data_IF_251808618715
#
_entry.id   IF_251808618715
#
_cell.length_a   1.000
_cell.length_b   1.000
_cell.length_c   1.000
_cell.angle_alpha   90.00
_cell.angle_beta   90.00
_cell.angle_gamma   90.00
#
_symmetry.space_group_name_H-M   'P 1'
#
loop_
_entity.id
_entity.type
_entity.pdbx_description
1 polymer ?
#
# COMPACT_ATOMS: atom_id res chain seq x y z
N UNK A 1 27.49 -3.23 -53.05
CA UNK A 1 26.90 -4.32 -52.85
C UNK A 1 27.93 -4.40 -51.27
N UNK A 2 26.86 -3.89 -50.18
CA UNK A 2 27.34 -3.75 -48.82
C UNK A 2 26.91 -5.32 -48.04
N UNK A 3 27.43 -6.27 -47.50
CA UNK A 3 27.21 -7.58 -47.21
C UNK A 3 26.67 -6.72 -45.71
N UNK A 4 25.61 -6.94 -45.35
CA UNK A 4 25.30 -6.72 -44.02
C UNK A 4 25.42 -7.89 -42.83
N UNK A 5 26.42 -8.08 -42.35
CA UNK A 5 27.41 -9.04 -41.76
C UNK A 5 25.86 -9.32 -40.26
N UNK A 6 25.59 -10.25 -40.03
CA UNK A 6 24.73 -11.26 -38.56
C UNK A 6 25.94 -10.28 -37.83
N UNK A 7 27.32 -9.91 -37.54
CA UNK A 7 27.69 -9.58 -36.64
C UNK A 7 27.45 -7.66 -35.79
N UNK A 8 27.16 -7.19 -36.93
CA UNK A 8 26.61 -6.02 -37.21
C UNK A 8 25.26 -5.67 -36.68
N UNK A 9 24.33 -6.72 -36.64
CA UNK A 9 23.43 -6.91 -36.14
C UNK A 9 23.50 -7.14 -34.66
N UNK A 10 24.12 -7.76 -34.59
CA UNK A 10 24.25 -8.69 -33.00
C UNK A 10 25.14 -7.08 -32.04
N UNK A 11 25.95 -6.64 -32.98
CA UNK A 11 26.12 -5.54 -32.10
C UNK A 11 25.84 -4.11 -31.97
N UNK A 12 24.93 -3.56 -32.57
CA UNK A 12 24.19 -2.98 -32.74
C UNK A 12 22.55 -3.49 -31.67
N UNK A 13 22.44 -4.44 -31.71
CA UNK A 13 21.46 -5.06 -31.00
C UNK A 13 21.80 -5.20 -29.07
N UNK A 14 23.29 -5.01 -29.23
CA UNK A 14 23.60 -4.92 -27.50
C UNK A 14 24.03 -3.30 -27.30
N UNK A 15 23.76 -2.60 -28.20
CA UNK A 15 23.72 -1.01 -27.87
C UNK A 15 22.86 -0.73 -27.42
N UNK A 16 21.11 -1.27 -27.78
CA UNK A 16 20.12 -1.05 -27.66
C UNK A 16 19.92 -1.45 -26.36
N UNK A 17 20.22 0.01 -25.11
CA UNK A 17 19.90 -0.22 -23.74
C UNK A 17 18.33 -0.72 -23.32
N UNK A 18 18.38 -2.22 -23.02
CA UNK A 18 17.55 -2.44 -22.76
C UNK A 18 16.32 -1.80 -21.68
N UNK A 19 16.87 -1.18 -20.98
CA UNK A 19 16.04 -0.67 -19.46
C UNK A 19 15.41 0.73 -20.35
N UNK A 20 15.39 1.46 -21.38
CA UNK A 20 14.95 2.51 -22.25
C UNK A 20 13.90 1.45 -23.08
N UNK A 21 13.97 0.68 -23.36
CA UNK A 21 12.53 -0.11 -24.12
C UNK A 21 11.79 -0.95 -23.04
N UNK A 22 11.77 -1.08 -21.59
CA UNK A 22 11.13 -1.52 -21.13
C UNK A 22 9.52 -0.75 -20.59
N UNK A 23 10.09 0.48 -20.35
CA UNK A 23 8.37 1.11 -20.26
C UNK A 23 7.92 1.34 -21.39
N UNK A 24 8.05 1.28 -22.95
CA UNK A 24 7.28 1.34 -23.90
C UNK A 24 6.64 -0.17 -24.20
N UNK A 25 7.66 -1.04 -23.97
CA UNK A 25 7.17 -2.29 -23.90
C UNK A 25 6.14 -2.45 -22.93
N UNK A 26 6.37 -2.27 -21.71
CA UNK A 26 5.07 -1.91 -21.15
C UNK A 26 3.53 -1.74 -21.25
N UNK A 27 3.85 -0.01 -22.10
CA UNK A 27 2.72 0.12 -22.35
C UNK A 27 2.41 -0.29 -23.38
N UNK A 28 2.79 -0.40 -24.59
CA UNK A 28 2.31 -1.33 -25.54
C UNK A 28 1.54 -2.99 -25.34
N UNK A 29 2.29 -3.94 -23.54
CA UNK A 29 1.49 -5.15 -23.43
C UNK A 29 0.10 -4.34 -22.51
N UNK A 30 0.07 -3.18 -21.91
CA UNK A 30 -1.48 -2.81 -21.59
C UNK A 30 -2.42 -2.55 -22.42
N UNK A 31 -1.69 -2.17 -23.55
CA UNK A 31 -2.80 -1.44 -24.46
C UNK A 31 -2.96 -3.07 -25.25
N UNK A 32 -2.20 -4.25 -25.59
CA UNK A 32 -2.15 -4.90 -26.23
C UNK A 32 -3.27 -6.44 -25.35
N UNK A 33 -3.19 -6.30 -23.76
CA UNK A 33 -4.23 -6.75 -23.28
C UNK A 33 -6.08 -6.56 -23.35
N UNK A 34 -5.70 -4.72 -23.78
CA UNK A 34 -6.89 -3.94 -23.91
C UNK A 34 -7.57 -5.23 -25.03
N UNK A 35 -7.01 -5.17 -26.12
CA UNK A 35 -7.38 -5.29 -27.21
C UNK A 35 -7.57 -6.90 -27.89
N UNK A 36 -6.60 -7.75 -27.14
CA UNK A 36 -6.69 -8.83 -27.46
C UNK A 36 -7.23 -10.30 -26.31
N UNK A 37 -8.07 -10.84 -26.75
CA UNK A 37 -8.81 -11.93 -25.54
C UNK A 37 -7.33 -12.85 -25.23
N UNK A 38 -7.14 -12.96 -23.75
CA UNK A 38 -6.30 -13.38 -23.04
C UNK A 38 -6.34 -14.80 -22.12
N UNK A 39 -5.46 -15.87 -23.29
CA UNK A 39 -5.72 -17.01 -22.32
C UNK A 39 -6.01 -16.97 -20.12
N UNK A 40 -6.84 -17.75 -19.81
CA UNK A 40 -6.71 -18.06 -18.51
C UNK A 40 -5.47 -17.72 -17.52
N UNK A 41 -4.89 -18.48 -18.30
CA UNK A 41 -3.47 -19.04 -17.68
C UNK A 41 -2.55 -17.64 -17.55
N UNK A 42 -2.71 -16.54 -18.61
CA UNK A 42 -1.97 -15.37 -18.49
C UNK A 42 -2.99 -14.52 -17.61
N UNK A 43 -4.12 -14.53 -17.24
CA UNK A 43 -4.87 -13.54 -16.36
C UNK A 43 -4.51 -14.01 -15.13
N UNK A 44 -4.35 -15.20 -14.82
CA UNK A 44 -4.02 -15.95 -13.11
C UNK A 44 -2.71 -15.26 -13.14
N UNK A 45 -1.72 -15.38 -13.81
CA UNK A 45 0.09 -14.89 -13.66
C UNK A 45 -0.19 -13.27 -13.44
N UNK A 46 -0.88 -12.64 -14.15
CA UNK A 46 -0.66 -11.48 -13.93
C UNK A 46 -1.73 -10.70 -12.81
N UNK A 47 -2.61 -11.14 -12.49
CA UNK A 47 -3.73 -10.98 -11.13
C UNK A 47 -2.74 -11.46 -9.74
N UNK A 48 -2.01 -12.59 -9.53
CA UNK A 48 -0.93 -12.93 -9.45
C UNK A 48 0.12 -12.20 -9.02
N UNK A 49 0.58 -11.85 -9.87
CA UNK A 49 1.86 -10.66 -10.06
C UNK A 49 1.47 -9.44 -9.60
N UNK A 50 0.19 -9.00 -10.11
CA UNK A 50 -0.17 -7.82 -9.58
C UNK A 50 -0.67 -7.50 -8.11
N UNK A 51 -1.04 -8.81 -7.10
CA UNK A 51 -1.17 -9.01 -6.03
C UNK A 51 0.11 -8.65 -4.89
N UNK A 52 1.51 -9.83 -5.65
CA UNK A 52 2.62 -9.54 -5.47
C UNK A 52 3.23 -8.32 -5.54
N UNK A 53 2.72 -7.60 -6.47
CA UNK A 53 3.34 -5.96 -6.48
C UNK A 53 3.13 -5.27 -5.36
N UNK A 54 1.47 -5.42 -5.30
CA UNK A 54 1.04 -4.37 -4.52
C UNK A 54 1.23 -5.10 -2.57
N UNK A 55 1.90 -5.72 -2.47
CA UNK A 55 2.46 -6.34 -1.03
C UNK A 55 4.25 -5.94 -1.11
N UNK A 56 4.93 -5.99 -1.86
CA UNK A 56 6.17 -5.86 -2.22
C UNK A 56 5.99 -3.98 -2.10
N UNK A 57 5.08 -3.41 -2.16
CA UNK A 57 4.99 -1.64 -2.30
C UNK A 57 4.52 -1.50 -0.96
N UNK A 58 3.71 -1.94 -0.39
CA UNK A 58 3.01 -1.69 1.41
C UNK A 58 4.35 -2.18 2.30
N UNK A 59 5.12 -3.16 1.68
CA UNK A 59 5.95 -3.49 3.02
C UNK A 59 7.20 -2.47 2.50
N UNK A 60 7.38 -2.35 1.38
CA UNK A 60 8.71 -0.89 1.38
C UNK A 60 7.84 0.42 2.27
N UNK A 61 6.62 0.80 1.92
CA UNK A 61 6.27 1.57 2.39
C UNK A 61 6.10 1.76 4.49
N UNK A 62 5.92 0.45 4.84
CA UNK A 62 6.14 0.37 6.07
C UNK A 62 7.43 0.69 6.46
N UNK A 63 8.55 0.03 5.76
CA UNK A 63 9.83 0.14 6.45
C UNK A 63 10.66 1.48 5.71
N UNK A 64 10.47 1.77 5.05
CA UNK A 64 10.77 3.44 4.78
C UNK A 64 10.52 4.14 6.02
N UNK A 65 11.56 5.26 6.10
CA UNK A 65 11.67 6.02 7.06
C UNK A 65 11.38 7.34 6.65
N UNK A 66 11.82 7.78 5.37
CA UNK A 66 11.08 9.38 4.66
C UNK A 66 10.81 9.08 3.40
N UNK A 67 9.63 9.67 3.04
CA UNK A 67 8.92 9.58 2.02
C UNK A 67 9.46 9.77 0.77
N UNK A 68 10.69 10.52 0.87
CA UNK A 68 11.47 10.34 -0.31
C UNK A 68 12.82 9.34 -0.56
N UNK A 69 13.09 8.46 0.27
CA UNK A 69 13.51 7.07 0.39
C UNK A 69 12.89 6.55 -1.22
N UNK A 70 11.61 6.49 -0.93
CA UNK A 70 10.63 5.80 -1.80
C UNK A 70 10.38 6.94 -2.64
N UNK A 71 11.05 7.81 -3.70
CA UNK A 71 10.33 8.33 -4.81
C UNK A 71 10.17 7.83 -6.04
N UNK A 72 9.98 6.83 -6.47
CA UNK A 72 9.52 6.24 -7.87
C UNK A 72 7.91 5.06 -7.36
N UNK A 73 7.69 5.61 -5.72
CA UNK A 73 6.67 5.10 -5.51
C UNK A 73 5.16 6.29 -6.73
N UNK A 74 5.11 7.18 -6.68
CA UNK A 74 3.82 7.62 -7.65
C UNK A 74 4.11 7.04 -9.18
N UNK A 75 5.24 6.64 -9.57
CA UNK A 75 5.25 5.97 -10.88
C UNK A 75 4.52 4.21 -10.66
N UNK A 76 5.22 4.14 -9.58
CA UNK A 76 5.02 2.41 -9.52
C UNK A 76 2.97 2.61 -8.90
N UNK A 77 2.91 3.04 -8.31
CA UNK A 77 1.44 3.22 -8.46
C UNK A 77 0.73 3.66 -9.58
N UNK A 78 0.87 4.52 -10.37
CA UNK A 78 0.61 4.36 -11.84
C UNK A 78 0.63 3.38 -12.44
N UNK A 79 1.78 2.24 -12.60
CA UNK A 79 2.06 1.44 -13.07
C UNK A 79 1.03 0.10 -12.63
N UNK A 80 0.53 0.14 -11.78
CA UNK A 80 0.30 -0.74 -10.77
C UNK A 80 -1.39 -0.73 -11.15
N UNK A 81 -2.08 0.51 -10.95
CA UNK A 81 -3.32 0.88 -11.39
C UNK A 81 -3.70 0.91 -12.96
N UNK A 82 -3.04 1.17 -14.01
CA UNK A 82 -2.94 1.29 -15.39
C UNK A 82 -3.23 -0.62 -15.46
N UNK A 83 -2.03 -1.29 -15.06
CA UNK A 83 -2.52 -2.82 -15.25
C UNK A 83 -3.62 -3.49 -14.55
N UNK A 84 -3.84 -3.14 -13.39
CA UNK A 84 -5.14 -3.36 -12.60
C UNK A 84 -6.32 -3.50 -13.63
N UNK A 85 -6.42 -1.91 -14.62
CA UNK A 85 -7.61 -1.53 -15.02
C UNK A 85 -7.55 -2.39 -16.21
N UNK A 86 -6.15 -2.78 -16.68
CA UNK A 86 -6.25 -3.35 -18.57
C UNK A 86 -6.66 -5.07 -17.92
N UNK A 87 -6.26 -5.26 -16.35
CA UNK A 87 -6.72 -6.83 -16.21
C UNK A 87 -7.75 -7.10 -16.46
N UNK A 88 -8.90 -5.93 -15.54
CA UNK A 88 -10.42 -5.97 -15.19
C UNK A 88 -11.10 -6.12 -16.37
N UNK A 89 -10.39 -5.12 -17.65
CA UNK A 89 -11.16 -4.92 -19.13
C UNK A 89 -10.94 -6.59 -19.48
N UNK A 90 -9.62 -7.06 -19.23
CA UNK A 90 -9.45 -8.07 -20.24
C UNK A 90 -10.13 -9.69 -19.58
N UNK A 91 -10.82 -9.70 -18.40
CA UNK A 91 -10.84 -10.72 -17.73
C UNK A 91 -12.24 -10.45 -17.66
N UNK A 92 -13.23 -9.20 -17.89
CA UNK A 92 -14.64 -9.02 -18.30
C UNK A 92 -14.73 -9.16 -19.65
N UNK A 93 -14.01 -9.38 -20.50
CA UNK A 93 -14.00 -9.75 -21.60
C UNK A 93 -14.24 -11.20 -22.03
N UNK A 94 -13.41 -11.74 -21.05
CA UNK A 94 -13.57 -13.34 -21.17
C UNK A 94 -14.41 -14.31 -19.89
N UNK A 95 -15.01 -13.08 -18.62
CA UNK A 95 -16.21 -13.67 -18.49
C UNK A 95 -17.19 -13.42 -19.06
N UNK A 96 -17.55 -12.62 -20.17
CA UNK A 96 -18.58 -12.13 -21.11
C UNK A 96 -18.78 -13.33 -22.20
N UNK A 97 -17.76 -13.42 -22.46
CA UNK A 97 -17.57 -14.44 -23.94
C UNK A 97 -17.63 -15.81 -23.35
N UNK A 98 -17.05 -16.12 -22.66
CA UNK A 98 -16.74 -17.73 -21.78
C UNK A 98 -17.49 -18.26 -20.75
N UNK A 99 -17.90 -17.63 -19.86
CA UNK A 99 -18.50 -17.32 -19.29
C UNK A 99 -19.56 -18.54 -18.43
N UNK A 100 -19.85 -18.71 -19.74
CA UNK A 100 -20.61 -20.04 -19.83
C UNK A 100 -20.38 -21.42 -19.73
N UNK A 101 -19.17 -21.33 -20.03
CA UNK A 101 -18.40 -22.55 -20.33
C UNK A 101 -18.07 -23.13 -18.42
N UNK A 102 -18.09 -22.57 -17.86
CA UNK A 102 -17.93 -22.90 -16.77
C UNK A 102 -17.10 -21.90 -15.34
N UNK A 103 -17.25 -22.21 -13.90
CA UNK A 103 -16.56 -21.12 -12.63
C UNK A 103 -14.80 -21.14 -13.37
N UNK A 104 -14.19 -21.69 -14.10
CA UNK A 104 -12.68 -21.80 -14.99
C UNK A 104 -13.10 -20.67 -15.67
N UNK A 105 -14.27 -20.26 -16.24
CA UNK A 105 -13.20 -19.75 -17.92
C UNK A 105 -12.79 -18.16 -17.38
N UNK A 106 -12.40 -17.48 -16.55
CA UNK A 106 -12.14 -16.39 -16.27
C UNK A 106 -10.63 -16.67 -15.31
N UNK A 107 -10.20 -17.78 -15.00
CA UNK A 107 -8.76 -18.52 -14.64
C UNK A 107 -9.34 -19.08 -12.71
N UNK A 108 -8.20 -19.73 -12.54
CA UNK A 108 -8.25 -20.24 -11.09
C UNK A 108 -8.86 -19.62 -10.34
N UNK A 109 -7.27 -18.36 -10.11
CA UNK A 109 -7.79 -17.02 -9.22
C UNK A 109 -8.79 -16.70 -8.39
N UNK A 110 -9.58 -15.80 -10.31
CA UNK A 110 -11.04 -15.48 -10.07
C UNK A 110 -11.99 -16.66 -9.48
N UNK A 111 -11.77 -17.84 -9.87
CA UNK A 111 -12.94 -18.60 -9.68
C UNK A 111 -12.80 -18.88 -7.84
N UNK A 112 -11.06 -19.06 -7.52
CA UNK A 112 -11.11 -19.47 -5.74
C UNK A 112 -11.67 -17.99 -5.39
N UNK A 113 -11.23 -17.08 -5.56
CA UNK A 113 -12.06 -16.09 -5.02
C UNK A 113 -13.09 -15.95 -4.47
N UNK A 114 -14.14 -16.32 -5.76
CA UNK A 114 -15.58 -15.88 -6.00
C UNK A 114 -16.15 -17.27 -4.88
N UNK A 115 -15.50 -18.04 -5.25
CA UNK A 115 -16.02 -19.75 -4.31
C UNK A 115 -15.74 -19.35 -2.42
N UNK A 116 -14.32 -18.64 -2.42
CA UNK A 116 -14.25 -17.82 -0.99
C UNK A 116 -15.28 -16.98 -0.37
N UNK A 117 -15.91 -16.59 -1.34
CA UNK A 117 -16.94 -14.95 -0.53
C UNK A 117 -18.22 -15.72 -0.84
N UNK A 118 -18.71 -16.68 -1.80
CA UNK A 118 -20.54 -16.90 -1.63
C UNK A 118 -20.35 -18.22 -0.59
N UNK A 119 -18.79 -18.78 0.06
CA UNK A 119 -19.48 -20.00 1.19
C UNK A 119 -20.66 -20.90 0.93
N UNK A 120 -21.07 -20.88 -0.31
CA UNK A 120 -22.70 -21.80 -0.88
C UNK A 120 -23.97 -21.25 -1.02
N UNK A 121 -23.60 -19.70 -0.41
CA UNK A 121 -24.96 -18.95 -0.97
C UNK A 121 -24.80 -17.59 -2.07
N UNK A 122 -25.13 -17.33 -3.00
CA UNK A 122 -24.39 -16.48 -4.20
C UNK A 122 -25.22 -15.47 -3.56
N UNK A 123 -26.62 -15.22 -2.87
CA UNK A 123 -27.18 -13.85 -2.35
C UNK A 123 -26.87 -13.48 -1.52
N UNK A 124 -25.59 -13.94 -0.25
CA UNK A 124 -25.11 -13.85 0.87
C UNK A 124 -23.77 -13.28 0.41
N UNK A 125 -23.35 -14.23 -0.73
CA UNK A 125 -21.80 -13.86 -1.38
C UNK A 125 -22.10 -12.35 -1.84
N UNK A 126 -23.22 -12.08 -2.62
CA UNK A 126 -22.90 -10.47 -3.27
C UNK A 126 -23.31 -9.42 -2.81
N UNK A 127 -24.00 -9.94 -1.37
CA UNK A 127 -24.17 -8.54 -0.27
C UNK A 127 -23.12 -8.78 0.10
N UNK A 128 -22.00 -9.30 0.52
CA UNK A 128 -21.04 -9.31 1.16
C UNK A 128 -19.86 -8.62 0.65
N UNK A 129 -20.00 -8.92 -1.14
CA UNK A 129 -19.06 -8.70 -1.84
C UNK A 129 -19.45 -6.77 -1.94
N UNK A 130 -20.93 -6.44 -2.26
CA UNK A 130 -21.07 -4.91 -2.00
C UNK A 130 -20.45 -3.89 -1.16
N UNK A 131 -20.66 -4.79 0.26
CA UNK A 131 -20.14 -4.18 1.14
C UNK A 131 -18.94 -3.48 1.10
N UNK A 132 -17.76 -4.48 0.68
CA UNK A 132 -16.05 -4.64 0.33
C UNK A 132 -16.60 -3.74 -0.56
N UNK A 133 -17.30 -3.31 -1.46
CA UNK A 133 -17.43 -2.34 -2.69
C UNK A 133 -17.16 -1.23 -2.08
N UNK A 134 -18.74 -0.90 -1.09
CA UNK A 134 -18.62 0.65 -1.16
C UNK A 134 -17.39 0.69 0.41
N UNK A 135 -17.01 -0.38 1.31
CA UNK A 135 -15.90 0.34 2.07
C UNK A 135 -14.76 0.63 0.84
N UNK A 136 -14.40 -0.01 0.03
CA UNK A 136 -13.35 0.30 -0.34
C UNK A 136 -13.16 1.62 -1.60
N UNK A 137 -14.56 1.76 -2.32
CA UNK A 137 -14.51 2.96 -2.58
C UNK A 137 -14.63 4.22 -2.04
N UNK A 138 -15.97 4.36 -1.16
CA UNK A 138 -15.95 5.26 -0.15
C UNK A 138 -14.84 5.81 0.92
N UNK A 139 -14.60 4.74 1.69
CA UNK A 139 -13.68 5.27 2.58
C UNK A 139 -12.52 4.87 2.55
N UNK A 140 -11.55 3.85 1.60
CA UNK A 140 -9.91 3.69 1.76
C UNK A 140 -10.15 4.76 0.59
N UNK A 141 -10.48 4.55 -0.64
CA UNK A 141 -10.13 5.24 -1.81
C UNK A 141 -10.04 6.05 -2.00
N UNK A 142 -11.45 7.18 -1.48
CA UNK A 142 -11.63 8.41 -1.43
C UNK A 142 -11.13 9.03 -0.43
N UNK A 143 -11.26 8.54 0.84
CA UNK A 143 -10.22 8.89 2.17
C UNK A 143 -8.59 8.92 1.78
N UNK A 144 -7.63 7.85 1.15
CA UNK A 144 -6.50 7.84 1.11
C UNK A 144 -6.52 8.93 -0.48
N UNK A 145 -7.39 9.46 -1.26
CA UNK A 145 -6.98 10.33 -2.39
C UNK A 145 -7.16 12.08 -1.43
N UNK A 146 -8.17 12.13 -0.37
CA UNK A 146 -8.37 13.17 0.00
C UNK A 146 -7.32 13.54 1.08
N UNK A 147 -6.73 12.50 1.66
CA UNK A 147 -5.41 12.83 2.88
C UNK A 147 -4.07 13.02 1.37
N UNK A 148 -4.55 12.41 0.53
CA UNK A 148 -3.04 12.72 -0.60
C UNK A 148 -3.25 14.20 -1.14
N UNK A 149 -3.82 14.28 -1.36
CA UNK A 149 -4.32 16.17 -2.20
C UNK A 149 -4.12 16.83 -1.36
N UNK A 150 -4.92 16.64 0.09
CA UNK A 150 -5.00 17.53 1.16
C UNK A 150 -3.10 18.01 1.66
N UNK A 151 -2.27 16.98 1.58
CA UNK A 151 -1.16 16.61 2.22
C UNK A 151 0.02 16.98 0.84
N UNK A 152 -0.10 17.17 0.17
CA UNK A 152 0.57 17.62 -1.19
C UNK A 152 0.55 18.64 -1.16
N UNK A 153 -1.06 19.07 -1.42
CA UNK A 153 -1.12 20.97 -1.60
C UNK A 153 -0.59 21.52 -0.50
N UNK A 154 -0.53 21.28 0.94
CA UNK A 154 -0.22 21.89 2.05
C UNK A 154 1.52 22.01 2.19
N UNK A 155 2.42 20.72 1.61
CA UNK A 155 3.21 20.78 1.51
C UNK A 155 4.26 21.45 0.01
N UNK A 156 3.58 21.59 -0.76
CA UNK A 156 3.71 22.06 -1.94
C UNK A 156 3.80 23.76 -1.72
N UNK A 157 2.42 24.01 -0.88
CA UNK A 157 2.40 25.70 -0.31
C UNK A 157 3.43 26.22 0.38
N UNK A 158 4.18 24.83 1.46
CA UNK A 158 5.32 25.24 2.19
C UNK A 158 6.28 25.18 1.36
N UNK A 159 6.93 25.52 0.01
CA UNK A 159 8.05 24.95 -0.63
C UNK A 159 8.86 26.27 -0.59
N UNK A 160 7.94 27.61 -1.03
CA UNK A 160 8.52 28.89 -1.21
C UNK A 160 9.37 29.30 0.14
N UNK A 161 8.64 28.83 1.37
CA UNK A 161 8.96 29.27 2.41
C UNK A 161 10.09 28.17 3.15
N UNK A 162 9.94 27.02 2.78
CA UNK A 162 11.43 26.03 2.55
C UNK A 162 12.83 26.71 1.89
N UNK A 163 12.41 26.95 0.48
CA UNK A 163 13.71 27.99 -0.24
C UNK A 163 14.32 28.97 0.64
N UNK A 164 13.02 29.85 1.14
CA UNK A 164 13.54 31.26 1.68
C UNK A 164 14.55 30.83 2.91
N UNK A 165 14.24 29.96 4.03
CA UNK A 165 14.68 29.73 4.93
C UNK A 165 16.09 28.87 4.79
N UNK A 166 16.13 28.46 3.02
CA UNK A 166 17.33 27.75 3.12
C UNK A 166 18.97 28.80 2.56
N UNK A 167 17.61 29.73 1.67
CA UNK A 167 18.46 31.12 1.63
C UNK A 167 18.91 32.07 2.66
N UNK A 168 18.09 32.29 3.49
CA UNK A 168 18.58 32.82 5.23
C UNK A 168 19.43 32.07 5.83
N UNK A 169 19.46 30.74 5.94
CA UNK A 169 20.61 30.20 6.90
C UNK A 169 21.77 30.85 6.09
N UNK A 170 21.64 30.52 5.06
CA UNK A 170 23.05 30.57 3.61
C UNK A 170 23.66 31.88 3.92
N UNK A 171 23.04 33.18 3.72
CA UNK A 171 23.39 34.06 4.08
C UNK A 171 23.28 34.65 5.60
N UNK A 172 23.15 34.03 6.01
CA UNK A 172 23.64 33.99 7.61
C UNK A 172 25.18 33.24 7.89
N UNK A 173 25.37 32.51 7.13
CA UNK A 173 26.69 31.46 7.05
C UNK A 173 26.44 30.57 8.24
N UNK A 174 25.17 29.94 8.79
CA UNK A 174 24.63 28.48 9.09
C UNK A 174 24.72 27.48 8.17
N UNK A 175 24.97 27.81 6.75
CA UNK A 175 25.14 26.37 6.41
C UNK A 175 25.92 27.31 5.09
N UNK A 176 26.72 26.36 4.57
CA UNK A 176 27.78 26.38 3.30
C UNK A 176 27.25 26.17 1.82
N UNK A 177 27.49 26.57 0.64
CA UNK A 177 27.18 26.70 -0.59
C UNK A 177 26.78 25.06 -1.00
N UNK A 178 27.56 24.12 -0.53
CA UNK A 178 27.43 22.63 -1.33
C UNK A 178 25.89 22.07 -0.41
N UNK A 179 25.89 22.70 1.31
CA UNK A 179 24.79 22.41 1.88
C UNK A 179 23.43 22.48 1.10
N UNK A 180 23.76 23.81 0.85
CA UNK A 180 22.30 24.86 0.44
C UNK A 180 21.95 24.13 -0.81
N UNK A 181 23.06 23.89 -1.44
CA UNK A 181 22.35 23.03 -3.12
C UNK A 181 21.40 21.72 -2.61
N UNK A 182 22.39 20.80 -1.73
CA UNK A 182 22.00 19.46 -1.42
C UNK A 182 20.16 19.23 -1.50
N UNK A 183 20.47 20.58 -0.04
CA UNK A 183 19.21 21.08 0.70
C UNK A 183 18.14 21.39 -0.35
N UNK A 184 18.38 22.51 -1.35
CA UNK A 184 17.65 22.75 -2.84
C UNK A 184 17.45 21.34 -3.90
N UNK A 185 18.28 20.40 -3.91
CA UNK A 185 18.05 19.29 -4.63
C UNK A 185 17.09 18.68 -4.08
N UNK A 186 17.24 18.12 -2.62
CA UNK A 186 15.62 17.82 -1.71
C UNK A 186 14.77 18.06 -1.94
N UNK A 187 14.54 19.76 -1.43
CA UNK A 187 13.14 20.42 -1.76
C UNK A 187 12.89 20.13 -3.58
N UNK A 188 13.54 20.33 -4.08
CA UNK A 188 13.25 20.27 -5.75
C UNK A 188 12.51 18.21 -6.07
N UNK A 189 12.96 17.39 -5.65
CA UNK A 189 12.65 16.18 -5.45
C UNK A 189 11.38 16.02 -4.24
N UNK A 190 11.09 16.35 -3.31
CA UNK A 190 9.97 16.52 -2.70
C UNK A 190 8.66 17.61 -3.09
N UNK A 191 9.14 18.07 -4.16
CA UNK A 191 8.20 19.01 -5.06
C UNK A 191 7.40 18.18 -6.13
N UNK A 192 8.13 17.33 -6.93
CA UNK A 192 8.24 16.51 -7.47
C UNK A 192 7.52 15.15 -7.58
N UNK A 193 7.77 14.69 -5.94
CA UNK A 193 7.58 13.78 -5.46
C UNK A 193 5.73 13.88 -5.14
N UNK A 194 5.76 15.17 -4.23
CA UNK A 194 4.03 15.57 -4.06
C UNK A 194 2.80 16.02 -5.49
N UNK A 195 3.90 16.60 -6.16
CA UNK A 195 3.25 16.63 -7.56
C UNK A 195 2.89 15.81 -8.27
N UNK A 196 3.96 15.07 -8.38
CA UNK A 196 3.66 13.68 -9.06
C UNK A 196 2.35 12.74 -8.42
N UNK A 197 2.36 12.96 -7.20
CA UNK A 197 1.33 11.75 -6.17
C UNK A 197 0.14 12.26 -6.26
N UNK A 198 -0.26 13.52 -6.37
CA UNK A 198 -1.61 14.30 -6.18
C UNK A 198 -2.05 13.55 -7.38
N UNK A 199 -1.28 13.36 -8.89
CA UNK A 199 -1.84 13.12 -10.24
C UNK A 199 -1.59 11.82 -9.65
N UNK A 200 -1.22 10.73 -9.48
CA UNK A 200 -1.35 9.06 -9.53
C UNK A 200 -2.68 8.53 -8.27
N UNK A 201 -2.92 9.83 -7.66
CA UNK A 201 -3.57 9.33 -6.69
C UNK A 201 -5.68 9.68 -7.16
N UNK A 202 -4.97 10.29 -8.16
CA UNK A 202 -6.53 11.08 -8.62
C UNK A 202 -6.68 9.85 -9.88
N UNK A 203 -5.58 9.24 -10.68
CA UNK A 203 -5.50 7.93 -11.39
C UNK A 203 -6.59 6.66 -10.74
N UNK A 204 -5.99 6.46 -9.29
CA UNK A 204 -6.34 5.34 -8.48
C UNK A 204 -7.96 5.98 -7.96
N UNK A 205 -8.56 6.83 -8.04
CA UNK A 205 -9.81 7.24 -7.71
C UNK A 205 -10.61 7.13 -8.54
N UNK A 206 -10.25 7.21 -9.98
CA UNK A 206 -10.82 7.14 -11.04
C UNK A 206 -10.64 5.69 -11.47
N UNK A 207 -9.89 4.79 -11.19
CA UNK A 207 -10.04 3.52 -11.68
C UNK A 207 -10.97 2.30 -10.57
N UNK A 208 -11.10 3.19 -8.99
CA UNK A 208 -11.88 2.19 -8.50
C UNK A 208 -13.52 2.60 -8.88
N UNK A 209 -13.96 4.00 -9.49
CA UNK A 209 -15.24 3.88 -10.06
C UNK A 209 -15.40 2.92 -11.38
N UNK A 210 -14.13 3.10 -11.92
CA UNK A 210 -14.38 2.24 -13.54
C UNK A 210 -14.41 0.65 -12.73
N UNK A 211 -14.37 0.19 -11.61
CA UNK A 211 -14.01 -0.97 -11.21
C UNK A 211 -15.72 -1.43 -10.84
N UNK A 212 -16.02 -0.30 -10.28
CA UNK A 212 -17.57 -0.40 -9.52
C UNK A 212 -18.92 -0.58 -10.95
N UNK A 213 -18.53 0.14 -12.04
CA UNK A 213 -19.19 -0.42 -13.37
C UNK A 213 -18.82 -1.39 -14.27
N UNK A 214 -17.37 -1.49 -14.20
CA UNK A 214 -17.19 -2.96 -14.86
C UNK A 214 -18.31 -4.19 -14.16
N UNK A 215 -18.23 -4.10 -12.73
CA UNK A 215 -18.90 -4.70 -11.92
C UNK A 215 -20.35 -4.86 -12.70
N UNK A 216 -21.12 -4.18 -12.60
CA UNK A 216 -22.42 -4.00 -12.98
C UNK A 216 -22.81 -4.48 -14.63
N UNK A 217 -21.84 -3.90 -15.57
CA UNK A 217 -21.73 -4.03 -16.61
C UNK A 217 -21.77 -6.05 -16.66
N UNK A 218 -21.04 -6.04 -15.81
CA UNK A 218 -20.33 -8.31 -15.69
C UNK A 218 -21.96 -8.50 -15.54
N UNK A 219 -22.22 -8.21 -14.26
CA UNK A 219 -23.47 -9.12 -13.75
C UNK A 219 -24.77 -9.00 -14.88
N UNK A 220 -25.03 -7.45 -15.37
CA UNK A 220 -26.13 -7.30 -16.40
C UNK A 220 -25.78 -7.82 -18.05
N UNK A 221 -24.79 -7.55 -17.73
CA UNK A 221 -24.38 -8.18 -19.30
C UNK A 221 -23.81 -9.60 -19.41
N UNK A 222 -23.63 -9.90 -18.41
CA UNK A 222 -23.34 -12.07 -18.45
C UNK A 222 -24.84 -12.64 -18.21
N UNK A 223 -25.89 -11.88 -17.53
CA UNK A 223 -26.78 -12.37 -17.26
C UNK A 223 -28.11 -12.57 -18.51
N UNK A 224 -27.76 -11.04 -18.95
CA UNK A 224 -28.45 -11.14 -20.96
C UNK A 224 -27.74 -12.33 -21.88
N UNK A 225 -26.88 -12.16 -21.73
CA UNK A 225 -25.54 -13.34 -22.50
C UNK A 225 -25.98 -14.40 -22.23
N UNK A 226 -25.87 -14.93 -20.99
CA UNK A 226 -26.48 -16.15 -20.78
C UNK A 226 -27.57 -16.66 -21.15
N UNK A 227 -28.47 -15.72 -20.33
CA UNK A 227 -29.80 -16.42 -20.87
C UNK A 227 -30.33 -16.15 -22.65
N UNK A 228 -30.04 -14.99 -22.81
CA UNK A 228 -30.51 -14.66 -24.53
C UNK A 228 -29.48 -15.49 -25.62
N UNK A 229 -28.41 -16.04 -25.34
CA UNK A 229 -27.06 -16.40 -26.30
C UNK A 229 -27.17 -17.81 -26.06
N UNK A 230 -27.13 -18.33 -25.44
CA UNK A 230 -26.11 -19.39 -24.44
C UNK A 230 -27.80 -20.48 -23.89
N UNK A 231 -28.82 -19.60 -23.89
CA UNK A 231 -30.22 -20.52 -23.29
C UNK A 231 -30.08 -21.05 -21.66
N UNK A 232 -29.28 -20.39 -21.25
CA UNK A 232 -28.81 -20.69 -19.69
C UNK A 232 -30.13 -20.47 -18.93
N UNK A 233 -30.50 -21.35 -17.76
CA UNK A 233 -31.55 -20.82 -17.04
C UNK A 233 -31.09 -19.17 -16.01
N UNK A 234 -32.20 -18.45 -16.12
CA UNK A 234 -31.85 -17.47 -14.90
C UNK A 234 -31.06 -17.66 -13.44
N UNK A 235 -31.46 -18.56 -13.23
CA UNK A 235 -30.27 -19.46 -11.62
C UNK A 235 -29.50 -20.04 -12.23
N UNK A 236 -28.84 -20.34 -13.22
CA UNK A 236 -27.49 -20.96 -13.56
C UNK A 236 -26.80 -19.98 -14.52
N UNK A 237 -27.35 -19.21 -15.46
CA UNK A 237 -26.37 -17.70 -15.50
C UNK A 237 -26.26 -16.91 -14.27
N UNK A 238 -27.17 -16.85 -13.35
CA UNK A 238 -27.10 -15.75 -12.83
C UNK A 238 -25.95 -16.50 -11.43
N UNK A 239 -25.85 -18.05 -11.36
CA UNK A 239 -24.54 -18.26 -10.58
C UNK A 239 -23.62 -18.55 -11.02
N UNK A 240 -23.22 -18.68 -12.64
CA UNK A 240 -22.01 -18.29 -13.01
C UNK A 240 -21.51 -16.93 -13.10
N UNK A 241 -21.99 -16.11 -13.81
CA UNK A 241 -21.96 -14.71 -14.25
C UNK A 241 -21.68 -14.12 -12.74
N UNK A 242 -22.24 -14.27 -12.02
CA UNK A 242 -22.47 -13.76 -10.46
C UNK A 242 -20.96 -14.11 -9.88
N UNK A 243 -20.60 -15.26 -9.78
CA UNK A 243 -19.36 -16.32 -9.01
C UNK A 243 -18.34 -15.58 -10.20
N UNK A 244 -18.16 -15.45 -11.22
CA UNK A 244 -17.03 -14.95 -12.13
C UNK A 244 -16.72 -13.54 -11.74
N UNK A 245 -18.06 -12.40 -11.84
CA UNK A 245 -18.00 -11.40 -11.32
C UNK A 245 -17.75 -10.83 -10.14
N UNK A 246 -18.12 -11.76 -9.20
CA UNK A 246 -17.69 -11.55 -7.74
C UNK A 246 -16.33 -11.73 -7.35
N UNK A 247 -15.62 -12.69 -7.93
CA UNK A 247 -14.24 -13.66 -8.04
C UNK A 247 -13.06 -12.05 -8.83
N UNK A 248 -13.45 -12.10 -9.88
CA UNK A 248 -13.03 -10.67 -10.62
C UNK A 248 -12.64 -9.25 -9.56
N UNK A 249 -14.12 -9.05 -9.25
CA UNK A 249 -14.01 -7.81 -8.32
C UNK A 249 -13.00 -7.94 -7.37
N UNK A 250 -12.79 -9.01 -6.57
CA UNK A 250 -12.63 -9.87 -5.21
C UNK A 250 -10.72 -8.89 -5.39
N UNK A 251 -10.29 -10.44 -6.78
CA UNK A 251 -8.96 -10.18 -6.94
C UNK A 251 -8.73 -8.80 -7.44
N UNK A 252 -9.35 -7.96 -7.80
CA UNK A 252 -8.65 -6.89 -8.25
C UNK A 252 -8.75 -5.80 -7.47
N UNK A 253 -9.75 -6.06 -6.16
CA UNK A 253 -9.89 -5.16 -5.07
C UNK A 253 -8.77 -4.95 -4.00
N UNK A 254 -8.34 -6.77 -4.11
CA UNK A 254 -7.03 -6.45 -3.09
C UNK A 254 -5.62 -5.60 -3.00
N UNK A 255 -4.84 -5.66 -3.93
CA UNK A 255 -3.96 -4.78 -4.93
C UNK A 255 -4.27 -3.65 -4.40
N UNK A 256 -5.46 -3.14 -4.60
CA UNK A 256 -6.65 -1.30 -4.73
C UNK A 256 -6.17 -1.17 -3.14
N UNK A 257 -6.88 -1.89 -2.41
CA UNK A 257 -6.99 -1.97 -0.83
C UNK A 257 -5.02 -1.68 -0.29
N UNK A 258 -4.45 -2.31 -0.60
CA UNK A 258 -3.00 -2.38 -0.36
C UNK A 258 -2.24 -1.06 -0.59
N UNK A 259 -2.54 -0.84 -1.97
CA UNK A 259 -1.87 0.31 -2.53
C UNK A 259 -2.12 1.78 -2.54
N UNK A 260 -3.83 1.64 -2.25
CA UNK A 260 -4.05 2.97 -1.16
C UNK A 260 -3.92 2.80 0.25
N UNK A 261 -3.51 1.73 1.00
CA UNK A 261 -3.35 1.82 2.32
C UNK A 261 -1.56 2.20 1.98
N UNK A 262 -1.04 1.80 1.85
CA UNK A 262 0.65 2.27 1.07
C UNK A 262 0.29 3.51 0.94
N UNK A 263 -0.34 4.42 -0.04
CA UNK A 263 -0.37 5.73 -0.05
C UNK A 263 -0.62 6.20 0.89
N UNK A 264 -1.77 5.91 1.85
CA UNK A 264 -2.02 6.90 2.99
C UNK A 264 -0.67 6.47 4.16
N UNK A 265 -0.24 5.48 4.20
CA UNK A 265 0.83 5.47 4.80
C UNK A 265 2.25 6.28 4.38
N UNK A 266 2.48 6.39 3.44
CA UNK A 266 3.33 6.88 2.82
C UNK A 266 2.98 8.85 2.56
N UNK A 267 1.97 9.20 2.61
CA UNK A 267 1.63 10.54 2.67
C UNK A 267 1.33 11.17 4.04
N UNK A 268 0.87 9.98 5.19
CA UNK A 268 0.59 10.66 6.76
C UNK A 268 2.07 10.25 7.56
N UNK A 269 2.53 10.05 6.34
CA UNK A 269 4.63 10.08 7.08
C UNK A 269 5.05 11.73 7.89
N UNK A 270 5.37 11.60 9.06
CA UNK A 270 6.09 12.85 9.85
C UNK A 270 7.44 12.23 9.37
N UNK A 271 8.07 13.45 8.54
CA UNK A 271 9.85 13.11 8.38
C UNK A 271 10.82 13.22 9.44
N UNK A 272 10.56 11.47 9.93
CA UNK A 272 11.46 11.57 11.77
C UNK A 272 12.32 10.81 11.13
N UNK A 273 13.56 10.09 11.86
CA UNK A 273 14.50 8.92 12.03
C UNK A 273 14.41 7.89 12.34
N UNK A 274 12.97 7.60 12.72
CA UNK A 274 12.22 5.83 13.08
C UNK A 274 11.26 5.42 12.22
N UNK A 275 11.18 4.50 12.46
CA UNK A 275 10.11 3.71 11.39
C UNK A 275 8.85 3.68 11.59
N UNK A 276 7.28 3.38 10.94
CA UNK A 276 6.28 3.25 11.81
C UNK A 276 6.03 2.25 12.72
N UNK A 277 6.87 1.17 12.35
CA UNK A 277 6.86 -0.14 13.26
C UNK A 277 7.73 0.56 15.05
N UNK A 278 8.76 1.31 14.82
CA UNK A 278 9.51 1.76 16.06
C UNK A 278 8.55 2.55 16.80
N UNK A 279 8.12 3.63 15.93
CA UNK A 279 7.15 5.00 16.67
C UNK A 279 5.82 3.94 17.51
N UNK A 280 5.37 3.14 16.51
CA UNK A 280 4.34 2.61 17.12
C UNK A 280 4.42 1.62 18.56
N UNK A 281 5.70 1.19 18.62
CA UNK A 281 6.11 0.10 19.84
C UNK A 281 6.62 0.57 20.53
N UNK A 282 7.32 1.92 20.42
CA UNK A 282 7.34 3.46 21.53
C UNK A 282 6.35 3.54 21.94
N UNK A 283 4.79 4.33 21.45
CA UNK A 283 3.87 4.43 21.48
C UNK A 283 2.71 4.24 22.24
N UNK A 284 3.00 2.74 21.84
CA UNK A 284 1.97 1.69 22.69
C UNK A 284 2.48 0.74 23.90
N UNK A 285 4.08 0.78 24.25
CA UNK A 285 4.67 0.94 25.39
C UNK A 285 4.67 1.65 26.28
N UNK A 286 3.84 3.16 26.55
CA UNK A 286 3.53 3.75 27.63
C UNK A 286 2.78 2.92 28.39
N UNK A 287 3.32 3.10 29.59
CA UNK A 287 2.63 2.13 30.42
C UNK A 287 1.51 2.47 31.16
N UNK A 288 1.29 3.93 31.24
CA UNK A 288 -0.07 5.15 31.90
C UNK A 288 -1.07 4.26 31.15
N UNK A 289 -0.72 4.40 29.59
CA UNK A 289 -2.03 4.39 28.71
C UNK A 289 -2.68 3.17 28.70
N UNK A 290 -1.40 1.79 29.16
CA UNK A 290 -1.73 0.05 29.15
C UNK A 290 -2.68 -0.07 30.38
N UNK A 291 -2.51 0.94 31.54
CA UNK A 291 -3.28 0.71 32.74
C UNK A 291 -4.64 1.25 33.07
N UNK A 292 -4.83 2.34 32.27
CA UNK A 292 -5.65 3.07 32.17
C UNK A 292 -6.65 2.46 31.19
N UNK A 293 -6.02 2.03 29.99
CA UNK A 293 -7.05 1.12 29.37
C UNK A 293 -7.37 -0.69 30.00
N UNK A 294 -6.78 -1.41 30.66
CA UNK A 294 -6.93 -2.35 31.38
C UNK A 294 -8.20 -1.97 32.49
N UNK A 295 -8.52 -0.62 33.33
CA UNK A 295 -9.20 -0.09 34.76
C UNK A 295 -10.44 0.04 33.21
N UNK A 296 -10.36 0.51 32.24
CA UNK A 296 -11.85 0.67 31.74
C UNK A 296 -11.99 -0.49 31.14
N UNK A 297 -11.35 -1.54 30.74
CA UNK A 297 -11.70 -2.99 30.62
C UNK A 297 -12.33 -3.93 31.48
N UNK A 298 -11.96 -3.54 32.63
CA UNK A 298 -12.61 -4.15 33.85
C UNK A 298 -14.32 -3.58 34.02
N UNK A 299 -14.47 -1.81 33.99
CA UNK A 299 -15.21 -1.26 34.07
C UNK A 299 -16.41 -1.96 32.93
N UNK A 300 -16.03 -2.06 32.03
CA UNK A 300 -17.01 -2.56 31.20
C UNK A 300 -17.26 -3.83 31.27
N UNK A 301 -16.28 -4.96 31.24
CA UNK A 301 -16.41 -6.11 31.96
C UNK A 301 -17.35 -6.32 33.26
N UNK A 302 -18.02 -5.26 34.00
CA UNK A 302 -18.65 -5.09 35.23
C UNK A 302 -20.08 -5.18 34.53
N UNK A 303 -19.99 -4.66 33.34
CA UNK A 303 -21.79 -4.15 32.80
C UNK A 303 -22.17 -5.25 32.48
N UNK A 304 -23.89 -5.60 32.94
CA UNK A 304 -24.65 -7.08 32.48
C UNK A 304 -25.09 -7.23 31.50
N UNK A 305 -24.57 -8.33 30.79
CA UNK A 305 -25.25 -8.37 29.52
C UNK A 305 -23.87 -8.34 28.47
N UNK A 306 -22.89 -8.00 29.40
CA UNK A 306 -21.30 -7.93 28.34
C UNK A 306 -20.71 -9.90 28.50
N UNK A 307 -19.78 -9.94 27.48
CA UNK A 307 -19.15 -11.02 27.75
C UNK A 307 -17.77 -10.89 28.50
N UNK A 308 -18.19 -10.91 30.17
CA UNK A 308 -17.24 -10.43 30.85
C UNK A 308 -15.78 -11.05 30.78
N UNK A 309 -16.21 -12.53 30.57
CA UNK A 309 -14.80 -13.62 30.26
C UNK A 309 -13.62 -12.57 29.36
N UNK A 310 -14.24 -12.27 28.22
CA UNK A 310 -13.38 -11.40 27.24
C UNK A 310 -12.76 -10.53 28.45
N UNK A 311 -13.65 -9.65 28.30
CA UNK A 311 -13.04 -8.09 29.17
C UNK A 311 -12.49 -8.46 30.03
N UNK A 312 -12.44 -9.44 31.22
CA UNK A 312 -11.47 -9.07 32.16
C UNK A 312 -9.93 -10.16 32.12
N UNK A 313 -10.05 -10.91 31.11
CA UNK A 313 -8.87 -11.55 30.46
C UNK A 313 -8.07 -10.62 29.34
N UNK A 314 -8.64 -9.62 28.56
CA UNK A 314 -8.15 -8.72 27.94
C UNK A 314 -7.41 -7.54 28.98
N UNK A 315 -8.23 -7.39 29.89
CA UNK A 315 -7.79 -6.00 30.95
C UNK A 315 -6.49 -6.73 32.04
N UNK A 316 -6.66 -8.59 32.05
CA UNK A 316 -5.59 -8.42 32.83
C UNK A 316 -4.10 -8.86 31.65
N UNK A 317 -4.80 -9.12 30.70
CA UNK A 317 -3.34 -9.03 29.89
C UNK A 317 -2.63 -7.79 29.46
N UNK A 318 -3.07 -6.63 29.36
CA UNK A 318 -3.06 -5.14 28.86
C UNK A 318 -2.37 -4.57 30.27
N UNK A 319 -2.79 -5.11 31.43
CA UNK A 319 -2.44 -4.52 32.92
C UNK A 319 -1.10 -5.62 32.94
N UNK A 320 -1.24 -6.66 32.36
CA UNK A 320 0.87 -7.83 32.44
C UNK A 320 1.39 -7.28 31.36
N UNK A 321 1.06 -6.62 30.33
CA UNK A 321 1.60 -6.20 29.50
C UNK A 321 2.33 -4.64 29.77
N UNK A 322 1.69 -3.87 30.85
CA UNK A 322 2.27 -2.71 31.16
C UNK A 322 3.19 -2.67 32.39
N UNK A 323 2.79 -3.84 33.01
CA UNK A 323 3.83 -4.24 34.04
C UNK A 323 5.49 -5.04 33.65
N UNK A 324 5.03 -5.66 32.18
CA UNK A 324 6.33 -6.30 31.49
C UNK A 324 7.23 -4.54 30.85
N UNK A 325 6.74 -3.34 30.36
CA UNK A 325 7.07 -2.66 29.94
C UNK A 325 7.84 -1.71 30.74
N UNK A 326 7.34 -1.70 32.40
CA UNK A 326 8.05 -1.07 33.17
C UNK A 326 9.42 -1.34 33.58
N UNK A 327 8.92 -2.59 33.81
CA UNK A 327 10.15 -3.71 34.22
C UNK A 327 11.15 -3.83 33.21
N UNK A 328 11.18 -3.59 32.01
CA UNK A 328 12.20 -3.37 30.90
C UNK A 328 12.64 -1.73 30.99
N UNK A 329 11.92 -0.85 31.09
CA UNK A 329 12.94 0.77 31.20
C UNK A 329 13.28 0.49 32.48
N UNK A 330 12.83 -0.19 33.68
CA UNK A 330 13.89 0.00 35.02
C UNK A 330 15.21 -0.48 35.07
N UNK A 331 14.96 -1.90 34.29
CA UNK A 331 16.35 -2.65 33.73
C UNK A 331 16.93 -2.09 32.82
N UNK A 332 16.82 -1.43 32.24
CA UNK A 332 17.69 -0.55 31.03
C UNK A 332 18.09 0.78 32.08
N UNK A 333 17.30 1.22 32.41
CA UNK A 333 18.25 2.29 33.41
C UNK A 333 18.73 2.04 34.07
N UNK A 334 18.92 1.16 34.80
CA UNK A 334 19.75 0.52 35.87
C UNK A 334 20.85 -0.03 34.89
N UNK A 335 20.56 -0.81 34.06
CA UNK A 335 21.77 -0.90 32.87
C UNK A 335 22.52 0.19 32.23
N UNK A 336 22.15 1.26 32.24
CA UNK A 336 23.03 2.68 31.53
C UNK A 336 23.27 3.25 33.29
N UNK A 337 23.10 3.22 34.14
CA UNK A 337 23.30 3.70 35.22
C UNK A 337 24.94 2.49 35.56
N UNK A 338 24.81 1.69 35.82
CA UNK A 338 26.09 0.20 35.76
C UNK A 338 26.56 0.85 34.41
N UNK A 339 26.67 1.18 33.22
CA UNK A 339 27.35 1.10 32.27
C UNK A 339 27.82 2.71 32.68
N UNK A 340 27.54 3.78 33.03
CA UNK A 340 27.88 5.04 33.54
C UNK A 340 29.08 5.07 34.77
N UNK A 341 28.10 4.32 35.83
CA UNK A 341 29.55 4.18 36.74
C UNK A 341 30.79 3.52 36.53
N UNK A 342 30.68 1.97 35.89
CA UNK A 342 31.87 1.39 35.35
C UNK A 342 32.86 1.83 34.30
N UNK A 343 31.97 3.02 32.97
CA UNK A 343 33.00 4.82 32.99
C UNK A 343 33.54 5.02 33.26
N UNK A 344 32.81 5.87 34.44
CA UNK A 344 33.50 6.66 35.68
C UNK A 344 34.76 6.15 36.19
N UNK A 345 33.96 4.72 36.77
CA UNK A 345 35.29 4.59 37.61
C UNK A 345 36.68 3.52 36.48
N UNK A 346 36.59 3.94 35.07
CA UNK A 346 38.10 3.98 34.73
C UNK A 346 38.71 4.90 33.96
N UNK A 347 37.72 5.99 34.19
CA UNK A 347 38.97 7.21 34.54
C UNK A 347 40.16 7.17 35.64
N UNK A 348 41.20 7.57 35.39
CA UNK A 348 42.32 7.25 36.43
C UNK A 348 41.97 8.83 37.24
N UNK A 349 42.23 8.56 38.49
CA UNK A 349 41.92 9.75 39.90
C UNK A 349 42.66 10.87 39.35
N UNK A 350 42.15 12.07 39.06
CA UNK A 350 42.74 13.11 38.28
C UNK A 350 44.10 13.74 39.76
N UNK A 351 45.29 13.10 39.53
CA UNK A 351 46.17 12.97 39.93
C UNK A 351 46.53 14.52 40.92
N UNK A 352 46.16 15.34 41.67
CA UNK A 352 46.26 16.62 42.57
C UNK A 352 47.72 16.75 42.31
N UNK A 353 48.14 17.45 41.25
CA UNK A 353 49.44 17.80 41.02
C UNK A 353 49.99 18.79 42.13
N UNK A 354 50.87 18.76 42.31
CA UNK A 354 51.79 20.17 43.65
C UNK A 354 52.05 21.11 43.20
N UNK A 355 51.86 21.48 42.18
CA UNK A 355 51.75 23.01 41.62
C UNK A 355 50.11 23.95 41.75
N UNK A 356 49.14 23.11 42.34
CA UNK A 356 48.09 23.62 42.99
C UNK A 356 48.08 24.28 44.36
N UNK A 357 48.63 23.90 44.97
CA UNK A 357 49.05 24.68 46.42
C UNK A 357 49.79 25.89 46.27
#
# INVERSE_FOLDING_TARGET
>A
MSTLSLSTIRQNLSKFETAGLTMPAVVLLIMAMLVLPLPPVFLDFFFTFNIVCALVVIMIAIGTKKPLEFSSFPTVLLFATMLRLALNVASTRVILVNGHEGTHAAGKVVAAFGEFVIAGNYVVGLIIFVILMIINFIVVTKGAGRVSEVNARFTLDAMPGKQMSIDADLNAGLIDQETAKKRRAELSQESDFFGSMDGASKFVSGDAIAGLLILIINIVGGLAIGIMQHNLSFTEAGKLYVLLTIGDGLVAQIPSLLLSLATAIIVTRVTTSESITEQATRQLANPTALFISACILIILGMVPGMPHLMFITLALATAGLGLMVITREVQHERQEEQAAEAAAATEPPKELDWDDV
#
